data_IF_445705119469
#
_entry.id   IF_445705119469
#
_cell.length_a   1.000
_cell.length_b   1.000
_cell.length_c   1.000
_cell.angle_alpha   90.00
_cell.angle_beta   90.00
_cell.angle_gamma   90.00
#
_symmetry.space_group_name_H-M   'P 1'
#
loop_
_entity.id
_entity.type
_entity.pdbx_description
1 polymer ?
#
# COMPACT_ATOMS: atom_id res chain seq x y z
N UNK A 1 -8.89 9.59 -9.08
CA UNK A 1 -8.04 8.68 -9.84
C UNK A 1 -8.60 7.29 -8.94
N UNK A 2 -8.21 6.36 -10.24
CA UNK A 2 -8.11 4.80 -9.55
C UNK A 2 -7.06 3.87 -9.50
N UNK A 3 -6.74 2.97 -8.78
CA UNK A 3 -5.68 1.89 -9.21
C UNK A 3 -5.70 1.81 -10.33
N UNK A 4 -4.94 1.18 -11.16
CA UNK A 4 -5.15 0.34 -12.81
C UNK A 4 -4.23 -1.27 -12.18
N UNK A 5 -4.15 -2.07 -13.15
CA UNK A 5 -3.73 -3.59 -13.21
C UNK A 5 -2.14 -3.42 -12.50
N UNK A 6 -1.56 -2.49 -12.62
CA UNK A 6 -0.03 -2.09 -12.30
C UNK A 6 -0.09 -1.97 -11.39
N UNK A 7 -0.85 -1.17 -10.47
CA UNK A 7 -1.32 -0.23 -9.38
C UNK A 7 -1.72 -1.00 -8.25
N UNK A 8 -2.32 -2.21 -8.59
CA UNK A 8 -2.59 -3.52 -8.22
C UNK A 8 -1.62 -4.49 -7.10
N UNK A 9 -0.93 -4.68 -8.55
CA UNK A 9 0.23 -5.71 -8.92
C UNK A 9 1.58 -5.46 -8.14
N UNK A 10 2.08 -3.86 -8.52
CA UNK A 10 2.76 -3.09 -7.28
C UNK A 10 2.37 -3.82 -5.99
N UNK A 11 1.58 -3.54 -5.45
CA UNK A 11 1.15 -3.57 -3.88
C UNK A 11 1.08 -5.07 -3.43
N UNK A 12 0.39 -6.01 -4.05
CA UNK A 12 0.62 -7.55 -4.33
C UNK A 12 1.65 -8.37 -4.26
N UNK A 13 2.67 -7.88 -4.76
CA UNK A 13 4.08 -8.22 -4.99
C UNK A 13 4.71 -8.18 -3.83
N UNK A 14 4.74 -7.05 -2.87
CA UNK A 14 5.10 -6.29 -1.69
C UNK A 14 4.86 -7.28 -0.59
N UNK A 15 3.26 -7.28 -0.73
CA UNK A 15 1.98 -8.14 0.50
C UNK A 15 2.33 -10.10 0.68
N UNK A 16 3.35 -10.30 -0.64
CA UNK A 16 3.32 -11.89 -0.30
C UNK A 16 1.76 -12.90 -0.19
N UNK A 17 1.60 -14.07 -0.22
CA UNK A 17 -0.02 -15.02 -0.56
C UNK A 17 0.05 -15.70 0.21
N UNK A 18 -0.65 -16.11 0.92
CA UNK A 18 -1.40 -16.96 1.97
C UNK A 18 -2.62 -17.70 1.96
N UNK A 19 -2.91 -19.00 1.26
CA UNK A 19 -3.83 -19.13 1.00
C UNK A 19 -4.91 -19.73 2.34
N UNK A 20 -4.11 -19.89 3.53
CA UNK A 20 -4.26 -20.22 4.39
C UNK A 20 -4.54 -19.27 5.72
N UNK A 21 -5.45 -18.78 6.64
CA UNK A 21 -5.07 -18.19 7.43
C UNK A 21 -3.66 -18.16 8.44
N UNK A 22 -3.48 -16.80 8.67
CA UNK A 22 -1.98 -16.79 9.67
C UNK A 22 -2.18 -15.81 10.57
N UNK A 23 -1.17 -15.69 11.87
CA UNK A 23 -0.97 -14.50 12.31
C UNK A 23 0.04 -13.61 11.99
N UNK A 24 -0.24 -12.60 11.42
CA UNK A 24 0.78 -11.32 11.03
C UNK A 24 1.36 -10.92 12.44
N UNK A 25 2.83 -10.27 12.18
CA UNK A 25 3.31 -9.97 13.00
C UNK A 25 2.58 -9.02 14.39
N UNK A 26 1.51 -8.61 14.51
CA UNK A 26 0.47 -8.06 15.37
C UNK A 26 -0.49 -9.26 15.93
N UNK A 27 -0.21 -10.64 15.47
CA UNK A 27 -1.07 -11.62 16.08
C UNK A 27 -2.41 -11.45 15.71
N UNK A 28 -2.19 -10.71 14.52
CA UNK A 28 -3.90 -10.59 14.04
C UNK A 28 -4.12 -11.87 12.87
N UNK A 29 -5.19 -12.22 12.92
CA UNK A 29 -5.51 -13.61 11.82
C UNK A 29 -5.42 -12.99 10.72
N UNK A 30 -4.85 -12.95 9.38
CA UNK A 30 -4.53 -12.74 8.38
C UNK A 30 -4.76 -14.01 7.06
N UNK A 31 -5.44 -13.29 5.75
CA UNK A 31 -5.55 -14.59 5.20
C UNK A 31 -4.73 -13.62 3.12
N UNK A 32 -4.70 -14.29 2.79
CA UNK A 32 -4.41 -13.91 1.01
C UNK A 32 -3.36 -12.91 0.88
N UNK A 33 -3.31 -11.45 0.59
CA UNK A 33 -2.12 -10.98 0.68
C UNK A 33 -2.26 -9.94 1.37
N UNK A 34 -2.64 -10.29 2.42
CA UNK A 34 -2.46 -9.67 4.05
C UNK A 34 -4.07 -9.18 4.38
N UNK A 35 -5.05 -9.69 4.10
CA UNK A 35 -6.35 -9.26 4.24
C UNK A 35 -6.83 -9.75 5.71
N UNK A 36 -7.31 -9.03 6.51
CA UNK A 36 -8.17 -8.93 7.80
C UNK A 36 -8.92 -9.05 7.97
N UNK A 37 -10.18 -9.11 6.79
CA UNK A 37 -11.48 -9.02 7.01
C UNK A 37 -11.63 -9.64 5.14
N UNK A 38 -12.69 -10.38 4.80
CA UNK A 38 -13.49 -10.50 3.81
C UNK A 38 -13.96 -9.35 3.14
N UNK A 39 -14.89 -9.54 2.05
CA UNK A 39 -15.52 -8.20 1.09
C UNK A 39 -16.78 -8.22 1.50
N UNK A 40 -17.12 -9.15 2.83
CA UNK A 40 -18.62 -8.63 3.49
C UNK A 40 -18.19 -8.31 5.09
N UNK A 41 -17.16 -7.89 4.69
CA UNK A 41 -16.58 -7.15 6.50
C UNK A 41 -16.73 -8.57 7.52
N UNK A 42 -16.38 -9.20 7.46
CA UNK A 42 -15.96 -10.52 8.57
C UNK A 42 -15.17 -10.35 9.12
N UNK A 43 -14.54 -10.65 9.85
CA UNK A 43 -13.12 -11.00 10.20
C UNK A 43 -12.72 -12.16 10.07
N UNK A 44 -11.24 -12.10 9.35
CA UNK A 44 -10.75 -13.66 9.10
C UNK A 44 -10.29 -14.15 10.73
N UNK A 45 -10.83 -15.64 10.96
CA UNK A 45 -10.61 -16.35 11.78
C UNK A 45 -9.27 -17.20 11.53
N UNK A 46 -8.83 -17.96 12.87
CA UNK A 46 -7.62 -19.02 12.35
C UNK A 46 -8.36 -20.31 11.50
N UNK A 47 -9.21 -20.52 12.02
CA UNK A 47 -10.49 -21.73 11.79
C UNK A 47 -11.33 -21.59 10.67
N UNK A 48 -10.71 -20.35 9.40
CA UNK A 48 -11.29 -19.98 8.53
C UNK A 48 -10.80 -21.26 7.68
N UNK A 49 -11.62 -21.62 6.03
CA UNK A 49 -11.25 -22.65 5.15
C UNK A 49 -10.27 -21.46 4.47
N UNK A 50 -9.08 -22.14 3.87
CA UNK A 50 -8.22 -21.69 2.74
C UNK A 50 -9.18 -21.30 1.32
N UNK A 51 -8.65 -19.80 0.62
CA UNK A 51 -9.00 -19.19 -0.33
C UNK A 51 -8.01 -19.79 -1.75
N UNK A 52 -8.75 -19.39 -2.65
CA UNK A 52 -7.66 -19.26 -4.29
C UNK A 52 -7.29 -17.84 -4.03
N UNK A 53 -5.72 -18.01 -4.89
CA UNK A 53 -5.81 -16.60 -5.35
C UNK A 53 -6.36 -15.69 -5.89
N UNK A 54 -7.10 -16.14 -6.85
CA UNK A 54 -8.40 -15.64 -7.20
C UNK A 54 -9.22 -14.42 -6.23
N UNK A 55 -9.80 -15.27 -5.77
CA UNK A 55 -10.56 -14.68 -4.08
C UNK A 55 -9.86 -13.85 -3.30
N UNK A 56 -8.40 -14.38 -3.00
CA UNK A 56 -7.57 -13.36 -2.26
C UNK A 56 -7.45 -12.15 -2.95
N UNK A 57 -7.22 -11.83 -4.38
CA UNK A 57 -7.03 -10.84 -4.89
C UNK A 57 -8.31 -9.99 -4.91
N UNK A 58 -9.67 -10.83 -5.17
CA UNK A 58 -10.81 -9.75 -5.26
C UNK A 58 -10.88 -8.69 -3.67
N UNK A 59 -10.80 -9.75 -2.72
CA UNK A 59 -10.03 -9.31 -1.21
C UNK A 59 -9.61 -7.92 -0.98
N UNK A 60 -8.70 -8.25 -1.73
CA UNK A 60 -7.49 -7.22 -1.45
C UNK A 60 -7.72 -5.59 -2.25
N UNK A 61 -8.35 -5.98 -3.90
CA UNK A 61 -9.08 -4.86 -4.67
C UNK A 61 -9.67 -4.08 -3.47
N UNK A 62 -10.78 -4.47 -2.93
CA UNK A 62 -11.79 -4.18 -2.00
C UNK A 62 -11.09 -3.23 -1.27
N UNK A 63 -9.81 -3.46 -0.69
CA UNK A 63 -9.37 -3.19 0.62
C UNK A 63 -8.59 -2.17 -0.08
N UNK A 64 -7.57 -2.39 -0.93
CA UNK A 64 -6.62 -1.30 -1.95
C UNK A 64 -7.58 -0.10 -2.61
N UNK A 65 -8.77 -0.20 -2.86
CA UNK A 65 -9.67 0.59 -3.37
C UNK A 65 -9.77 1.88 -2.02
N UNK A 66 -9.95 1.16 -0.90
CA UNK A 66 -10.19 2.60 -0.27
C UNK A 66 -8.91 3.22 0.48
N UNK A 67 -7.90 2.56 -0.27
CA UNK A 67 -6.64 3.25 0.30
C UNK A 67 -6.62 4.35 -0.79
N UNK A 68 -7.08 3.90 -2.39
CA UNK A 68 -6.86 4.99 -3.27
C UNK A 68 -7.95 5.98 -3.52
N UNK A 69 -9.03 5.44 -2.86
CA UNK A 69 -10.31 6.74 -2.43
C UNK A 69 -9.67 7.94 -1.51
N UNK A 70 -8.72 7.54 -0.59
CA UNK A 70 -7.98 8.52 0.38
C UNK A 70 -7.36 9.03 -0.09
N UNK A 71 -6.12 8.71 -1.26
CA UNK A 71 -5.29 9.19 -1.29
C UNK A 71 -5.79 10.11 -2.54
N UNK A 72 -6.82 10.32 -3.44
CA UNK A 72 -7.46 10.64 -3.99
C UNK A 72 -7.97 11.77 -3.89
N UNK A 73 -8.85 11.62 -2.41
CA UNK A 73 -9.02 13.17 -1.54
C UNK A 73 -7.47 13.91 -1.17
N UNK A 74 -6.91 13.46 -0.93
CA UNK A 74 -5.76 14.17 -0.33
C UNK A 74 -4.88 14.72 -1.10
N UNK A 75 -4.40 14.24 -2.63
CA UNK A 75 -3.69 14.88 -3.49
C UNK A 75 -4.58 15.74 -3.93
N UNK A 76 -4.04 17.48 -4.22
CA UNK A 76 -4.45 18.40 -5.20
C UNK A 76 -3.85 18.94 -6.44
N UNK A 77 -2.74 17.98 -6.48
CA UNK A 77 -1.93 18.06 -7.84
C UNK A 77 -2.26 16.84 -9.17
N UNK A 78 -2.30 17.81 -10.08
CA UNK A 78 -2.65 16.69 -11.24
C UNK A 78 -1.31 15.33 -11.41
N UNK A 79 -1.77 14.07 -10.59
CA UNK A 79 -1.05 12.72 -11.09
C UNK A 79 -0.96 12.20 -12.42
N UNK A 80 0.51 11.58 -12.52
CA UNK A 80 -0.26 10.46 -13.77
C UNK A 80 -0.55 9.45 -13.34
N UNK A 81 -0.51 7.83 -13.60
CA UNK A 81 -1.30 6.83 -13.14
C UNK A 81 -0.24 5.87 -12.27
N UNK A 82 1.23 6.45 -12.95
CA UNK A 82 2.63 5.48 -11.54
C UNK A 82 2.24 6.84 -10.73
N UNK A 83 2.34 8.02 -11.02
CA UNK A 83 2.34 8.36 -9.66
C UNK A 83 1.31 8.23 -8.61
N UNK A 84 0.27 8.07 -9.11
CA UNK A 84 -0.59 7.74 -8.44
C UNK A 84 -0.81 6.24 -7.69
N UNK A 85 -0.48 4.93 -8.70
CA UNK A 85 -0.26 4.06 -7.97
C UNK A 85 0.87 4.32 -6.76
N UNK A 86 2.26 4.48 -7.41
CA UNK A 86 2.88 4.53 -5.88
C UNK A 86 2.72 5.45 -4.46
N UNK A 87 1.83 6.35 -5.04
CA UNK A 87 1.76 7.08 -3.65
C UNK A 87 0.80 5.84 -3.03
N UNK A 88 -0.29 5.46 -3.42
CA UNK A 88 -1.62 4.40 -2.98
C UNK A 88 -0.44 3.40 -2.23
N UNK A 89 0.15 2.67 -2.94
CA UNK A 89 1.54 1.98 -2.13
C UNK A 89 2.03 2.21 -1.34
N UNK A 90 2.49 3.48 -1.39
CA UNK A 90 3.25 4.15 0.14
C UNK A 90 2.34 3.97 1.53
N UNK A 91 1.04 4.93 1.08
CA UNK A 91 -0.18 4.44 1.54
C UNK A 91 -0.78 3.78 2.03
N UNK A 92 -1.15 2.79 1.60
CA UNK A 92 -1.21 1.24 2.02
C UNK A 92 -0.46 0.27 2.91
N UNK A 93 0.71 0.91 3.06
CA UNK A 93 2.03 0.23 4.09
C UNK A 93 2.00 0.64 5.07
N UNK A 94 1.69 2.65 5.17
CA UNK A 94 2.38 3.40 6.24
C UNK A 94 0.95 3.84 6.71
N UNK A 95 0.20 3.52 5.94
CA UNK A 95 -1.07 4.58 6.93
C UNK A 95 -1.73 5.24 6.13
N UNK A 96 -2.81 5.51 5.82
CA UNK A 96 -3.38 6.98 5.68
C UNK A 96 -3.25 7.97 6.07
N UNK A 97 -3.43 8.13 7.99
CA UNK A 97 -2.93 9.43 8.86
C UNK A 97 -1.79 9.61 8.58
N UNK A 98 -0.52 8.50 8.84
CA UNK A 98 0.77 8.96 8.47
C UNK A 98 1.18 9.50 6.92
N UNK A 99 0.37 9.26 5.97
CA UNK A 99 0.45 9.39 4.56
C UNK A 99 -0.12 10.77 4.71
N UNK A 100 -1.39 11.07 5.33
CA UNK A 100 -2.07 12.97 5.29
C UNK A 100 -1.03 13.91 6.34
N UNK A 101 0.34 13.45 6.98
CA UNK A 101 0.17 14.26 7.50
C UNK A 101 2.48 14.00 7.05
N UNK A 102 2.54 12.77 6.16
CA UNK A 102 3.53 13.44 5.39
C UNK A 102 4.02 14.65 4.63
N UNK A 103 5.64 14.89 5.00
CA UNK A 103 6.13 15.96 4.13
C UNK A 103 6.07 15.78 2.95
N UNK A 104 6.25 14.37 2.53
CA UNK A 104 5.76 13.93 1.26
C UNK A 104 4.92 14.34 0.44
N UNK A 105 3.54 13.97 1.03
CA UNK A 105 2.41 14.66 0.66
C UNK A 105 2.46 16.33 0.33
N UNK A 106 2.94 16.73 1.66
CA UNK A 106 2.99 18.50 1.29
C UNK A 106 3.66 18.79 -0.27
N UNK A 107 4.83 17.88 -0.36
CA UNK A 107 5.80 18.06 -1.79
C UNK A 107 5.31 17.59 -2.97
N UNK A 108 4.50 16.58 -2.91
CA UNK A 108 3.53 16.14 -3.89
C UNK A 108 2.74 17.72 -4.61
N UNK A 109 2.04 17.97 -3.13
CA UNK A 109 0.82 18.98 -3.44
C UNK A 109 1.50 20.59 -4.06
N UNK A 110 2.53 20.81 -3.54
CA UNK A 110 2.91 22.19 -3.60
C UNK A 110 3.55 21.82 -5.14
N UNK A 111 4.21 20.53 -5.67
CA UNK A 111 4.84 20.38 -7.03
C UNK A 111 4.90 18.64 -7.34
N UNK A 112 4.24 18.41 -7.67
CA UNK A 112 4.20 16.56 -8.12
C UNK A 112 5.46 15.99 -9.22
N UNK A 113 6.55 17.14 -9.51
CA UNK A 113 7.70 16.99 -10.38
C UNK A 113 8.88 17.15 -9.57
N UNK A 114 8.57 17.57 -8.27
CA UNK A 114 9.34 17.66 -7.03
C UNK A 114 10.41 16.55 -7.12
N UNK A 115 11.97 16.47 -7.50
CA UNK A 115 12.53 15.35 -7.25
C UNK A 115 13.19 15.23 -5.92
N UNK A 116 13.33 16.00 -5.17
CA UNK A 116 13.00 15.71 -3.98
C UNK A 116 11.94 14.46 -3.34
N UNK A 117 10.78 14.23 -3.81
CA UNK A 117 10.18 13.46 -3.26
C UNK A 117 10.69 12.07 -3.75
N UNK A 118 11.89 11.78 -4.01
CA UNK A 118 12.64 10.39 -4.08
C UNK A 118 12.85 10.43 -2.57
N UNK A 119 13.31 11.17 -1.71
CA UNK A 119 13.90 11.29 -0.79
C UNK A 119 12.87 11.22 0.08
N UNK A 120 11.76 11.85 0.13
CA UNK A 120 10.33 11.65 1.27
C UNK A 120 10.12 9.99 1.20
N UNK A 121 10.02 9.43 0.28
CA UNK A 121 9.88 7.72 0.16
C UNK A 121 10.72 7.46 1.03
N UNK A 122 11.87 7.06 0.59
CA UNK A 122 12.76 6.51 1.23
C UNK A 122 12.90 6.82 3.17
N UNK A 123 12.48 8.00 3.33
CA UNK A 123 12.55 8.27 4.57
C UNK A 123 11.50 6.98 5.64
N UNK A 124 10.59 6.70 5.00
CA UNK A 124 9.31 5.31 5.45
C UNK A 124 9.93 3.61 5.27
N UNK A 125 11.19 3.78 6.09
CA UNK A 125 12.05 2.45 5.63
C UNK A 125 12.33 1.87 6.92
N UNK A 126 12.14 2.25 8.19
CA UNK A 126 12.27 2.27 9.56
C UNK A 126 10.69 1.53 10.64
N UNK A 127 11.21 0.50 11.80
CA UNK A 127 10.28 0.34 12.34
C UNK A 127 11.13 0.64 13.38
N UNK A 128 10.10 0.74 14.33
CA UNK A 128 10.67 1.00 16.06
C UNK A 128 11.87 2.35 15.52
N UNK A 129 12.36 2.80 14.83
CA UNK A 129 13.70 3.52 14.71
C UNK A 129 14.82 2.70 14.01
N UNK A 130 14.58 1.71 13.55
CA UNK A 130 15.66 1.03 12.95
C UNK A 130 15.12 0.83 11.61
N UNK A 131 16.01 0.66 10.82
CA UNK A 131 15.80 0.51 8.99
C UNK A 131 15.57 -0.74 8.98
N UNK A 132 14.48 -1.37 8.33
CA UNK A 132 14.56 -2.97 7.72
C UNK A 132 14.70 -2.86 6.59
N UNK A 133 15.40 -3.66 5.40
CA UNK A 133 15.93 -3.79 4.24
C UNK A 133 14.84 -4.00 3.02
N UNK A 134 13.91 -4.53 3.80
CA UNK A 134 12.65 -4.88 3.20
C UNK A 134 11.65 -3.70 2.73
N UNK A 135 11.80 -2.96 3.56
CA UNK A 135 11.24 -1.30 3.67
C UNK A 135 11.99 -0.50 2.92
N UNK A 136 13.00 -0.14 3.11
CA UNK A 136 14.16 0.23 2.16
C UNK A 136 14.13 -0.12 0.29
N UNK A 137 14.01 -1.27 0.34
CA UNK A 137 13.62 -1.41 -1.17
C UNK A 137 12.62 -1.40 -1.39
N UNK A 138 11.28 -1.32 -0.78
CA UNK A 138 10.06 -0.85 -1.16
C UNK A 138 9.72 0.34 -1.70
N UNK A 139 10.99 1.24 -0.90
CA UNK A 139 10.89 2.39 -0.61
C UNK A 139 11.40 2.95 -2.35
N UNK A 140 12.37 2.43 -2.40
CA UNK A 140 13.31 2.64 -3.97
C UNK A 140 12.48 1.94 -4.44
N UNK A 141 11.57 0.88 -4.84
CA UNK A 141 10.86 0.66 -6.17
C UNK A 141 9.25 1.67 -6.07
N UNK A 142 8.65 2.17 -5.12
CA UNK A 142 7.61 3.07 -5.00
C UNK A 142 8.43 4.31 -5.87
N UNK A 143 9.55 4.74 -5.24
CA UNK A 143 10.25 5.99 -5.85
C UNK A 143 10.53 6.02 -7.12
N UNK A 144 11.31 4.65 -7.77
CA UNK A 144 10.99 4.30 -9.01
C UNK A 144 9.65 4.81 -10.34
N UNK A 145 8.84 4.21 -9.38
CA UNK A 145 7.76 3.58 -10.35
C UNK A 145 7.13 5.57 -10.33
N UNK A 146 7.48 5.95 -9.12
CA UNK A 146 6.90 7.67 -9.42
C UNK A 146 7.35 8.16 -10.54
N UNK A 147 8.71 8.43 -10.61
CA UNK A 147 8.99 8.91 -11.46
C UNK A 147 9.56 7.81 -12.73
N UNK A 148 8.77 7.62 -13.00
CA UNK A 148 8.78 6.64 -14.49
C UNK A 148 8.05 7.18 -15.41
#
# INVERSE_FOLDING_TARGET
MKLNNAGYLLITEFEGFSAKPYLCSAKIPTIGFGSTYYSDNKRVTMLDKEITKVQAFEMFKTIADKFASKVSQLVTSPLNQNQFNALVSLAYNIGTGNFASSTLLKKVNKNHNDTSIELEFKKWNKVNKKEVAGLTKRRIYEANIYFS
#
